data_IF_090051831657
#
_entry.id   IF_090051831657
#
_cell.length_a   1.000
_cell.length_b   1.000
_cell.length_c   1.000
_cell.angle_alpha   90.00
_cell.angle_beta   90.00
_cell.angle_gamma   90.00
#
_symmetry.space_group_name_H-M   'P 1'
#
loop_
_entity.id
_entity.type
_entity.pdbx_description
1 polymer ?
#
# COMPACT_ATOMS: atom_id res chain seq x y z
N UNK A 1 -23.92 -1.62 2.85
CA UNK A 1 -23.57 -2.85 2.99
C UNK A 1 -22.38 -3.47 1.92
N UNK A 2 -22.38 -4.66 1.77
CA UNK A 2 -20.64 -5.07 0.85
C UNK A 2 -20.98 -5.03 -0.54
N UNK A 3 -22.34 -5.09 -1.10
CA UNK A 3 -22.39 -4.86 -2.71
C UNK A 3 -22.21 -3.85 -3.16
N UNK A 4 -22.68 -2.80 -1.85
CA UNK A 4 -22.38 -0.98 -2.31
C UNK A 4 -21.26 -0.89 -2.48
N UNK A 5 -19.94 -1.42 -1.55
CA UNK A 5 -18.79 -1.19 -1.65
C UNK A 5 -18.16 -1.56 -3.13
N UNK A 6 -19.02 -2.74 -3.41
CA UNK A 6 -17.93 -3.44 -4.47
C UNK A 6 -18.49 -2.86 -5.71
N UNK A 7 -19.68 -2.06 -5.71
CA UNK A 7 -20.34 -1.31 -6.96
C UNK A 7 -19.32 -0.05 -6.74
N UNK A 8 -18.86 0.55 -5.31
CA UNK A 8 -18.13 1.94 -5.70
C UNK A 8 -16.46 1.30 -6.10
N UNK A 9 -16.41 0.44 -6.19
CA UNK A 9 -14.86 -0.29 -6.11
C UNK A 9 -14.82 -0.70 -7.93
N UNK A 10 -15.98 -0.98 -8.24
CA UNK A 10 -15.58 -0.91 -10.06
C UNK A 10 -16.36 0.01 -10.41
N UNK A 11 -16.56 1.30 -9.93
CA UNK A 11 -17.07 2.52 -10.79
C UNK A 11 -15.58 3.39 -10.62
N UNK A 12 -15.09 3.21 -9.23
CA UNK A 12 -13.85 3.65 -9.26
C UNK A 12 -12.37 3.27 -10.36
N UNK A 13 -12.56 1.89 -11.00
CA UNK A 13 -11.51 1.03 -11.39
C UNK A 13 -11.73 2.01 -13.01
N UNK A 14 -13.01 1.50 -12.88
CA UNK A 14 -13.40 2.46 -14.52
C UNK A 14 -12.91 3.87 -14.92
N UNK A 15 -13.24 4.49 -13.72
CA UNK A 15 -12.91 6.13 -13.62
C UNK A 15 -11.37 5.61 -13.66
N UNK A 16 -10.52 5.18 -12.68
CA UNK A 16 -9.28 5.60 -13.02
C UNK A 16 -8.55 5.34 -14.32
N UNK A 17 -9.14 3.66 -15.05
CA UNK A 17 -8.47 3.77 -16.04
C UNK A 17 -9.28 4.90 -17.54
N UNK A 18 -10.06 5.43 -17.43
CA UNK A 18 -10.88 6.73 -18.18
C UNK A 18 -9.30 7.79 -17.79
N UNK A 19 -9.09 8.03 -16.79
CA UNK A 19 -7.78 9.04 -16.48
C UNK A 19 -7.03 8.52 -17.30
N UNK A 20 -6.36 7.50 -17.25
CA UNK A 20 -5.21 6.91 -17.63
C UNK A 20 -5.52 6.93 -19.14
N UNK A 21 -6.43 6.41 -20.13
CA UNK A 21 -6.53 6.49 -21.39
C UNK A 21 -7.58 8.38 -21.90
N UNK A 22 -6.83 9.32 -20.56
CA UNK A 22 -7.13 10.81 -21.51
C UNK A 22 -6.02 11.30 -21.01
N UNK A 23 -5.07 10.94 -19.97
CA UNK A 23 -3.96 11.70 -19.44
C UNK A 23 -2.88 10.39 -19.17
N UNK A 24 -2.08 9.96 -20.39
CA UNK A 24 -1.15 8.79 -20.29
C UNK A 24 -0.40 9.26 -18.78
N UNK A 25 0.62 10.34 -18.61
CA UNK A 25 1.39 10.93 -18.05
C UNK A 25 0.80 11.03 -16.36
N UNK A 26 -0.50 11.26 -16.28
CA UNK A 26 -0.90 11.05 -14.87
C UNK A 26 -0.92 10.03 -13.82
N UNK A 27 1.06 9.66 -13.03
CA UNK A 27 1.37 8.82 -12.72
C UNK A 27 0.03 8.62 -11.39
N UNK A 28 -0.42 9.54 -10.67
CA UNK A 28 -1.39 9.20 -9.15
C UNK A 28 -2.58 7.54 -10.23
N UNK A 29 -2.71 8.05 -11.09
CA UNK A 29 -4.09 7.60 -11.58
C UNK A 29 -3.55 5.96 -11.31
N UNK A 30 -2.31 5.41 -12.04
CA UNK A 30 -1.64 4.20 -12.22
C UNK A 30 -1.28 3.78 -10.78
N UNK A 31 -0.77 4.94 -9.94
CA UNK A 31 -0.91 4.07 -8.77
C UNK A 31 -1.78 3.84 -8.02
N UNK A 32 -2.75 4.60 -7.86
CA UNK A 32 -4.18 4.71 -6.99
C UNK A 32 -5.27 2.84 -7.58
N UNK A 33 -5.35 3.32 -9.11
CA UNK A 33 -5.21 1.55 -9.65
C UNK A 33 -4.75 0.25 -9.29
N UNK A 34 -2.98 0.50 -9.40
CA UNK A 34 -2.73 -0.58 -9.03
C UNK A 34 -2.54 -1.19 -7.01
N UNK A 35 -2.88 0.22 -6.34
CA UNK A 35 -2.70 0.08 -4.90
C UNK A 35 -4.28 -0.52 -4.42
N UNK A 36 -5.27 -0.07 -5.54
CA UNK A 36 -7.09 -0.52 -5.10
C UNK A 36 -6.98 -2.21 -5.67
N UNK A 37 -6.33 -2.58 -6.91
CA UNK A 37 -6.40 -4.45 -7.18
C UNK A 37 -5.33 -4.81 -5.94
N UNK A 38 -4.33 -4.04 -5.67
CA UNK A 38 -3.33 -4.81 -4.88
C UNK A 38 -3.97 -5.50 -3.19
N UNK A 39 -4.67 -4.52 -2.73
CA UNK A 39 -5.72 -3.77 -1.35
C UNK A 39 -6.76 -5.48 -1.35
N UNK A 40 -7.63 -5.20 -2.64
CA UNK A 40 -8.32 -6.12 -2.82
C UNK A 40 -7.84 -7.45 -2.99
N UNK A 41 -6.30 -7.98 -3.58
CA UNK A 41 -5.70 -9.25 -3.67
C UNK A 41 -5.97 -9.50 -5.11
N UNK A 42 -6.77 -9.06 -5.64
CA UNK A 42 -6.75 -9.43 -7.47
C UNK A 42 -5.78 -8.57 -8.40
N UNK A 43 -5.36 -9.47 -9.67
CA UNK A 43 -5.13 -8.76 -11.14
C UNK A 43 -3.73 -8.16 -10.61
N UNK A 44 -3.22 -8.90 -9.53
CA UNK A 44 -1.69 -8.51 -8.76
C UNK A 44 -0.75 -8.18 -9.85
N UNK A 45 -0.21 -8.74 -10.70
CA UNK A 45 0.42 -8.28 -11.68
C UNK A 45 0.09 -7.21 -12.24
N UNK A 46 -1.34 -6.89 -12.74
CA UNK A 46 -1.30 -5.79 -13.18
C UNK A 46 -1.49 -4.46 -12.52
N UNK A 47 -1.47 -4.89 -11.14
CA UNK A 47 -1.56 -4.51 -10.04
C UNK A 47 0.05 -3.34 -10.19
N UNK A 48 1.33 -4.56 -9.59
CA UNK A 48 2.28 -4.36 -9.90
C UNK A 48 2.96 -3.52 -11.14
N UNK A 49 2.43 -3.80 -12.34
CA UNK A 49 2.95 -3.23 -13.60
C UNK A 49 2.48 -1.80 -13.46
N UNK A 50 1.39 -1.74 -12.91
CA UNK A 50 0.69 -0.29 -13.07
C UNK A 50 1.52 0.92 -11.88
N UNK A 51 1.72 0.86 -10.81
CA UNK A 51 2.57 1.05 -9.68
C UNK A 51 4.40 1.11 -10.75
N UNK A 52 4.75 0.58 -10.73
CA UNK A 52 5.97 0.69 -11.51
C UNK A 52 6.04 1.64 -12.95
N UNK A 53 4.91 1.67 -14.03
CA UNK A 53 4.43 2.52 -14.65
C UNK A 53 4.56 4.22 -13.71
N UNK A 54 3.89 4.12 -12.67
CA UNK A 54 4.03 5.37 -11.70
C UNK A 54 5.21 5.83 -11.48
N UNK A 55 5.78 4.70 -10.95
CA UNK A 55 7.64 4.90 -10.74
C UNK A 55 8.44 5.77 -12.13
N UNK A 56 7.73 5.13 -13.07
CA UNK A 56 8.72 5.64 -14.41
C UNK A 56 8.63 6.75 -14.39
N UNK A 57 7.51 7.91 -14.07
CA UNK A 57 7.39 9.22 -14.42
C UNK A 57 7.22 9.82 -12.66
N UNK A 58 7.27 9.10 -11.73
CA UNK A 58 7.69 9.67 -10.16
C UNK A 58 8.74 8.95 -9.93
N UNK A 59 10.08 8.99 -10.47
CA UNK A 59 11.16 7.88 -9.25
C UNK A 59 11.03 8.17 -8.32
N UNK A 60 11.13 7.32 -7.18
CA UNK A 60 11.77 7.27 -6.03
C UNK A 60 10.32 7.61 -4.95
N UNK A 61 9.36 8.19 -5.66
CA UNK A 61 8.67 8.57 -4.63
C UNK A 61 7.45 7.98 -3.60
N UNK A 62 7.91 8.24 -2.66
CA UNK A 62 7.82 7.31 -0.84
C UNK A 62 6.58 6.57 -1.47
N UNK A 63 5.24 7.48 -1.67
CA UNK A 63 4.03 6.94 -1.61
C UNK A 63 3.49 5.60 -2.26
N UNK A 64 4.28 5.94 -3.89
CA UNK A 64 3.83 4.80 -5.03
C UNK A 64 5.44 3.90 -4.60
N UNK A 65 6.28 4.01 -3.98
CA UNK A 65 7.54 2.99 -3.44
C UNK A 65 6.37 2.14 -2.50
N UNK A 66 5.45 2.67 -1.66
CA UNK A 66 5.11 1.90 -0.56
C UNK A 66 3.72 1.26 -1.59
N UNK A 67 3.22 1.39 -2.22
CA UNK A 67 2.02 0.94 -2.99
C UNK A 67 2.79 -0.14 -3.81
N UNK A 68 4.11 -0.27 -4.12
CA UNK A 68 4.82 -1.34 -4.93
C UNK A 68 5.35 -2.21 -3.85
N UNK A 69 5.58 -1.95 -2.37
CA UNK A 69 6.36 -3.20 -1.46
C UNK A 69 4.80 -3.92 -1.49
N UNK A 70 3.46 -2.91 -0.52
CA UNK A 70 2.79 -3.60 -0.54
C UNK A 70 2.04 -4.35 -1.94
N UNK A 71 2.28 -4.35 -2.87
CA UNK A 71 1.93 -5.42 -4.27
C UNK A 71 2.83 -6.62 -4.17
N UNK A 72 4.31 -6.25 -3.84
CA UNK A 72 5.19 -7.44 -3.75
C UNK A 72 4.78 -8.39 -2.62
N UNK A 73 4.12 -7.60 -1.20
CA UNK A 73 3.59 -8.13 0.20
C UNK A 73 2.85 -9.30 -0.51
N UNK A 74 1.40 -8.71 -0.80
CA UNK A 74 0.42 -9.52 -1.76
C UNK A 74 0.97 -10.61 -2.83
N UNK A 75 1.65 -10.77 -3.30
CA UNK A 75 2.46 -11.45 -4.72
C UNK A 75 3.18 -12.31 -3.43
N UNK A 76 3.68 -12.21 -1.89
CA UNK A 76 3.97 -13.34 -1.35
C UNK A 76 5.55 -13.36 -1.35
N UNK A 77 6.30 -11.78 -2.13
CA UNK A 77 7.74 -11.57 -2.49
C UNK A 77 8.31 -11.06 -1.02
N UNK A 78 8.40 -11.66 -0.05
CA UNK A 78 8.32 -10.62 1.19
C UNK A 78 9.69 -9.97 1.35
N UNK A 79 10.69 -10.63 1.01
CA UNK A 79 12.08 -9.99 0.81
C UNK A 79 12.24 -8.39 0.07
N UNK A 80 11.21 -8.50 -1.00
CA UNK A 80 11.14 -7.00 -1.86
C UNK A 80 9.90 -6.35 -1.12
N UNK A 81 9.02 -6.69 -0.51
CA UNK A 81 8.60 -5.72 0.14
C UNK A 81 8.79 -4.97 0.88
N UNK A 82 9.64 -6.11 2.02
CA UNK A 82 10.43 -5.57 3.09
C UNK A 82 11.47 -4.13 2.54
N UNK A 83 12.25 -4.31 1.34
CA UNK A 83 13.10 -3.72 0.94
C UNK A 83 12.45 -2.11 0.32
N UNK A 84 11.54 -2.70 0.19
CA UNK A 84 10.65 -1.33 -0.66
C UNK A 84 10.03 -0.36 0.75
N UNK A 85 9.80 -1.15 1.20
CA UNK A 85 8.73 -0.82 2.68
C UNK A 85 9.75 0.05 3.38
N UNK A 86 10.91 -0.20 4.05
CA UNK A 86 12.15 0.09 4.63
C UNK A 86 12.71 1.92 3.89
N UNK A 87 12.73 1.19 2.88
CA UNK A 87 13.10 2.50 2.13
C UNK A 87 12.07 3.64 1.64
N UNK A 88 10.98 3.46 1.80
CA UNK A 88 10.21 3.94 1.83
C UNK A 88 9.45 4.98 2.89
N UNK A 89 9.48 4.12 4.31
CA UNK A 89 9.24 4.75 5.51
C UNK A 89 10.57 5.56 5.93
N UNK A 90 11.88 5.26 5.34
CA UNK A 90 13.17 5.93 6.10
C UNK A 90 13.03 7.55 5.29
N UNK A 91 12.49 7.63 3.89
CA UNK A 91 12.30 8.73 3.54
C UNK A 91 10.98 9.56 4.06
N UNK A 92 10.09 8.99 4.20
CA UNK A 92 8.63 9.24 4.93
C UNK A 92 7.97 8.78 5.85
N UNK A 93 8.73 8.61 7.06
CA UNK A 93 7.69 7.89 8.50
C UNK A 93 6.19 8.95 8.60
N UNK A 94 5.31 7.78 7.41
CA UNK A 94 4.18 7.87 7.56
C UNK A 94 3.08 6.61 8.21
N UNK A 95 2.23 6.89 8.94
CA UNK A 95 1.39 6.02 9.38
C UNK A 95 0.39 4.99 8.05
N UNK A 96 0.57 5.37 7.37
CA UNK A 96 0.21 4.01 6.64
C UNK A 96 1.18 3.72 6.14
N UNK A 97 2.43 4.02 5.51
CA UNK A 97 3.49 3.33 5.28
C UNK A 97 3.80 2.51 6.63
N UNK A 98 3.88 2.76 7.97
CA UNK A 98 4.44 2.00 9.02
C UNK A 98 3.21 1.28 9.21
N UNK A 99 1.52 1.05 8.58
CA UNK A 99 1.01 -0.29 8.37
C UNK A 99 1.46 -1.09 8.00
N UNK A 100 1.86 -1.09 6.93
CA UNK A 100 2.62 -1.90 5.35
C UNK A 100 3.69 -2.56 5.74
N UNK A 101 5.21 -1.74 6.05
CA UNK A 101 5.81 -1.90 6.33
C UNK A 101 5.89 -2.93 7.81
N UNK A 102 4.91 -2.69 8.51
CA UNK A 102 4.69 -3.60 10.20
C UNK A 102 4.58 -4.84 9.71
N UNK A 103 3.10 -5.10 8.81
CA UNK A 103 2.57 -6.13 8.44
C UNK A 103 3.59 -7.27 7.64
N UNK A 104 4.36 -6.41 7.14
CA UNK A 104 5.39 -7.32 6.03
C UNK A 104 6.75 -7.68 7.81
N UNK A 105 7.19 -6.99 8.55
CA UNK A 105 7.68 -7.85 9.32
C UNK A 105 6.89 -8.60 10.66
N UNK A 106 5.83 -8.56 10.74
CA UNK A 106 4.89 -9.18 11.47
C UNK A 106 5.18 -10.41 10.64
N UNK A 107 4.60 -10.92 9.41
CA UNK A 107 4.44 -11.98 8.82
C UNK A 107 5.59 -12.25 8.58
N UNK A 108 6.73 -11.77 8.83
CA UNK A 108 8.33 -12.26 8.90
C UNK A 108 8.87 -13.01 10.34
N UNK A 109 7.78 -12.78 11.10
CA UNK A 109 8.08 -13.15 12.46
C UNK A 109 9.07 -12.60 13.57
N UNK A 110 9.15 -11.37 12.63
CA UNK A 110 9.70 -9.86 13.23
C UNK A 110 8.88 -9.35 14.37
N UNK A 111 8.18 -9.59 15.52
CA UNK A 111 7.06 -8.96 15.49
C UNK A 111 7.36 -7.83 16.36
N UNK A 112 8.56 -7.73 17.22
CA UNK A 112 8.72 -6.54 18.27
C UNK A 112 9.17 -5.02 17.32
N UNK A 113 9.85 -5.61 16.10
CA UNK A 113 10.27 -4.97 15.05
C UNK A 113 8.93 -3.79 14.34
N UNK A 114 7.84 -4.95 14.23
CA UNK A 114 6.76 -4.51 13.58
C UNK A 114 5.88 -3.68 14.68
N UNK A 115 5.95 -3.79 16.03
CA UNK A 115 5.07 -3.25 17.26
C UNK A 115 5.54 -1.77 17.38
N UNK A 116 7.62 -2.11 16.93
CA UNK A 116 8.02 -0.39 17.29
C UNK A 116 7.83 0.51 16.13
N UNK A 117 7.45 -0.35 14.82
CA UNK A 117 7.00 0.40 14.01
C UNK A 117 5.53 1.06 13.65
N UNK A 118 4.92 -0.03 14.23
CA UNK A 118 3.22 0.91 14.53
C UNK A 118 2.92 1.75 15.81
N UNK A 119 4.05 1.54 16.75
CA UNK A 119 3.65 2.41 17.96
C UNK A 119 4.49 3.64 17.39
N UNK A 120 5.08 3.99 16.22
CA UNK A 120 5.47 5.20 15.59
C UNK A 120 5.12 6.28 14.59
N UNK A 121 4.26 4.48 13.98
CA UNK A 121 3.03 5.26 13.08
C UNK A 121 1.49 6.01 13.90
N UNK A 122 1.52 5.56 15.38
CA UNK A 122 0.38 5.81 16.28
C UNK A 122 0.85 6.86 16.23
N UNK A 123 1.68 7.05 17.22
CA UNK A 123 2.24 9.02 17.11
C UNK A 123 2.43 10.13 16.67
N UNK A 124 2.23 9.40 15.52
CA UNK A 124 2.24 10.59 14.40
C UNK A 124 0.68 11.02 14.09
N UNK A 125 0.14 9.65 13.95
CA UNK A 125 -1.21 9.66 13.43
C UNK A 125 -2.37 8.63 13.98
N UNK A 126 -2.73 8.94 15.19
CA UNK A 126 -3.41 7.97 16.12
C UNK A 126 -4.68 7.56 15.05
N UNK A 127 -5.38 8.53 14.40
CA UNK A 127 -6.45 7.82 14.02
C UNK A 127 -5.97 7.33 12.24
N UNK A 128 -4.88 7.15 11.85
CA UNK A 128 -4.81 6.66 10.72
C UNK A 128 -5.63 5.96 10.25
N UNK A 129 -6.72 5.63 9.90
CA UNK A 129 -7.48 4.29 9.38
C UNK A 129 -6.86 3.28 8.97
N UNK A 130 -6.07 3.39 8.35
CA UNK A 130 -4.98 1.93 7.26
C UNK A 130 -4.32 1.28 8.53
N UNK A 131 -3.48 1.99 9.29
CA UNK A 131 -2.74 1.27 11.22
C UNK A 131 -3.69 0.98 11.99
N UNK A 132 -4.75 1.76 11.72
CA UNK A 132 -6.08 1.10 13.14
C UNK A 132 -6.89 -0.37 12.93
N UNK A 133 -6.88 -0.14 11.18
CA UNK A 133 -7.76 -0.94 10.62
C UNK A 133 -6.31 -2.70 10.18
N UNK A 134 -5.26 -2.43 10.09
CA UNK A 134 -4.05 -3.26 10.70
C UNK A 134 -3.89 -3.83 11.88
N UNK A 135 -4.16 -2.87 12.65
CA UNK A 135 -3.74 -3.93 13.97
C UNK A 135 -5.05 -4.47 14.78
N UNK A 136 -6.12 -3.97 14.55
CA UNK A 136 -7.18 -4.87 14.94
C UNK A 136 -7.78 -5.75 14.10
N UNK A 137 -7.31 -5.92 12.65
CA UNK A 137 -7.43 -6.92 12.42
C UNK A 137 -6.04 -8.39 12.47
N UNK A 138 -5.12 -7.79 12.69
CA UNK A 138 -4.14 -8.60 13.43
C UNK A 138 -4.38 -9.30 14.79
N UNK A 139 -5.26 -8.39 15.84
CA UNK A 139 -5.08 -8.32 16.94
C UNK A 139 -4.23 -7.73 17.95
N UNK A 140 -3.06 -6.98 17.25
CA UNK A 140 -2.04 -6.20 17.90
C UNK A 140 -2.66 -5.14 18.63
N UNK A 141 -1.74 -4.67 19.86
CA UNK A 141 -1.44 -3.40 20.80
C UNK A 141 0.10 -2.97 20.56
N UNK A 142 0.66 -2.14 19.82
CA UNK A 142 1.91 -2.14 19.73
C UNK A 142 2.70 -1.75 20.76
#
# INVERSE_FOLDING_TARGET
>A
MLAEKAGLQEVMEQLLRKIIARQPDYHHAYNALGYVLADRGVQLEEARQLIEKALEYAPGDPYITDSLGWVQFRLGNLSRALELLESAYKKRPDAEIAAHLGEVLWTLQQQDAARNIWREGLRQSPDNEVLQGTLRRLGVQP
#
